data_IF_278605047661
#
_entry.id   IF_278605047661
#
_cell.length_a   1.000
_cell.length_b   1.000
_cell.length_c   1.000
_cell.angle_alpha   90.00
_cell.angle_beta   90.00
_cell.angle_gamma   90.00
#
_symmetry.space_group_name_H-M   'P 1'
#
loop_
_entity.id
_entity.type
_entity.pdbx_description
1 polymer ?
#
# COMPACT_ATOMS: atom_id res chain seq x y z
N UNK A 1 -24.46 28.42 -3.71
CA UNK A 1 -24.78 27.58 -3.34
C UNK A 1 -23.51 26.49 -4.11
N UNK A 2 -22.20 26.60 -3.20
CA UNK A 2 -21.92 25.26 -4.35
C UNK A 2 -22.03 24.00 -3.86
N UNK A 3 -22.47 22.96 -4.65
CA UNK A 3 -23.19 21.75 -4.49
C UNK A 3 -21.80 20.88 -4.38
N UNK A 4 -22.41 19.60 -3.47
CA UNK A 4 -21.18 18.82 -3.33
C UNK A 4 -20.78 18.21 -4.11
N UNK A 5 -19.70 18.24 -4.88
CA UNK A 5 -19.97 17.36 -6.12
C UNK A 5 -18.84 16.15 -5.94
N UNK A 6 -18.94 15.24 -6.90
CA UNK A 6 -18.15 13.64 -6.08
C UNK A 6 -17.63 13.84 -7.78
N UNK A 7 -15.88 13.15 -7.45
CA UNK A 7 -15.30 12.19 -9.17
C UNK A 7 -15.09 10.99 -7.99
N UNK A 8 -15.88 10.49 -9.21
CA UNK A 8 -15.58 8.90 -8.93
C UNK A 8 -14.56 8.01 -10.10
N UNK A 9 -13.92 7.46 -9.60
CA UNK A 9 -13.45 6.05 -11.02
C UNK A 9 -13.26 4.57 -10.05
N UNK A 10 -12.81 3.91 -10.76
CA UNK A 10 -13.23 2.19 -10.50
C UNK A 10 -12.29 1.48 -11.61
N UNK A 11 -11.58 0.90 -10.99
CA UNK A 11 -10.33 -0.49 -11.44
C UNK A 11 -10.79 -1.75 -11.49
N UNK A 12 -10.86 -2.89 -12.44
CA UNK A 12 -10.72 -3.85 -11.82
C UNK A 12 -8.93 -4.62 -12.73
N UNK A 13 -8.66 -5.58 -11.51
CA UNK A 13 -7.37 -5.83 -11.62
C UNK A 13 -7.92 -7.63 -11.58
N UNK A 14 -7.48 -7.57 -12.46
CA UNK A 14 -7.34 -9.68 -12.47
C UNK A 14 -6.17 -10.50 -12.47
N UNK A 15 -5.17 -9.54 -12.51
CA UNK A 15 -3.83 -9.81 -12.66
C UNK A 15 -2.67 -9.83 -11.30
N UNK A 16 -3.07 -9.57 -10.34
CA UNK A 16 -2.55 -8.85 -8.95
C UNK A 16 -2.34 -10.10 -8.17
N UNK A 17 -3.50 -11.06 -8.23
CA UNK A 17 -3.46 -11.75 -7.28
C UNK A 17 -3.86 -13.36 -7.95
N UNK A 18 -3.12 -14.58 -7.44
CA UNK A 18 -3.60 -16.02 -8.05
C UNK A 18 -4.95 -16.31 -7.70
N UNK A 19 -5.57 -15.74 -6.50
CA UNK A 19 -6.81 -16.67 -6.09
C UNK A 19 -8.23 -15.49 -6.43
N UNK A 20 -7.78 -13.99 -6.09
CA UNK A 20 -8.56 -12.54 -5.90
C UNK A 20 -8.53 -11.75 -7.20
N UNK A 21 -9.78 -11.66 -7.76
CA UNK A 21 -9.90 -10.28 -8.71
C UNK A 21 -10.17 -8.57 -8.00
N UNK A 22 -9.42 -8.14 -7.97
CA UNK A 22 -9.53 -6.47 -6.92
C UNK A 22 -10.26 -5.58 -7.75
N UNK A 23 -11.60 -5.24 -6.89
CA UNK A 23 -12.36 -3.80 -7.41
C UNK A 23 -11.97 -2.65 -6.82
N UNK A 24 -10.84 -1.86 -7.29
CA UNK A 24 -11.03 -0.50 -6.64
C UNK A 24 -11.25 0.80 -6.98
N UNK A 25 -12.01 1.12 -6.16
CA UNK A 25 -13.05 3.05 -6.52
C UNK A 25 -12.14 3.74 -5.51
N UNK A 26 -11.72 4.81 -6.65
CA UNK A 26 -11.28 6.13 -5.63
C UNK A 26 -12.72 6.90 -5.88
N UNK A 27 -12.92 7.57 -4.76
CA UNK A 27 -14.25 8.69 -4.75
C UNK A 27 -13.60 9.94 -4.00
N UNK A 28 -13.77 11.07 -4.56
CA UNK A 28 -13.14 12.12 -4.10
C UNK A 28 -14.22 13.03 -4.21
N UNK A 29 -14.96 13.90 -2.71
CA UNK A 29 -16.06 14.31 -2.34
C UNK A 29 -15.08 16.01 -2.08
N UNK A 30 -15.96 17.00 -2.91
CA UNK A 30 -15.66 17.82 -2.46
C UNK A 30 -16.45 18.82 -1.69
N UNK A 31 -15.92 19.58 -0.62
CA UNK A 31 -16.63 19.92 0.26
C UNK A 31 -16.65 21.46 0.27
N UNK A 32 -17.32 22.34 0.87
CA UNK A 32 -17.35 23.95 0.91
C UNK A 32 -15.91 24.54 1.25
N UNK A 33 -15.48 25.52 0.83
CA UNK A 33 -14.32 25.59 1.98
C UNK A 33 -13.05 24.68 1.45
N UNK A 34 -13.15 24.18 -0.54
CA UNK A 34 -12.04 23.81 -0.93
C UNK A 34 -11.41 22.74 0.00
N UNK A 35 -12.15 21.73 0.55
CA UNK A 35 -12.00 20.27 1.28
C UNK A 35 -12.35 19.73 0.85
N UNK A 36 -11.40 18.08 0.66
CA UNK A 36 -11.55 17.00 0.27
C UNK A 36 -12.02 16.14 1.25
N UNK A 37 -12.59 14.99 0.65
CA UNK A 37 -12.99 13.61 0.95
C UNK A 37 -12.46 12.45 0.26
N UNK A 38 -11.53 11.92 0.44
CA UNK A 38 -10.85 11.05 -0.17
C UNK A 38 -10.81 9.87 -0.13
N UNK A 39 -11.21 8.64 -0.42
CA UNK A 39 -11.25 7.79 -0.27
C UNK A 39 -11.19 6.36 -1.37
N UNK A 40 -10.64 4.94 -0.76
CA UNK A 40 -10.83 4.21 -1.86
C UNK A 40 -11.44 3.33 -0.77
N UNK A 41 -12.49 2.68 -1.73
CA UNK A 41 -12.99 1.17 -1.77
C UNK A 41 -12.30 0.39 -2.71
N UNK A 42 -11.92 -0.77 -1.50
CA UNK A 42 -11.48 -1.91 -2.30
C UNK A 42 -12.40 -3.33 -2.21
N UNK A 43 -12.84 -3.85 -3.08
CA UNK A 43 -13.60 -5.10 -3.28
C UNK A 43 -12.69 -5.78 -3.62
N UNK A 44 -12.98 -7.44 -2.59
CA UNK A 44 -11.98 -8.43 -3.26
C UNK A 44 -12.69 -9.51 -3.92
N UNK A 45 -13.29 -10.06 -5.10
CA UNK A 45 -13.85 -10.91 -5.30
C UNK A 45 -13.42 -12.55 -5.51
N UNK A 46 -13.52 -13.37 -5.18
CA UNK A 46 -12.94 -14.92 -5.95
C UNK A 46 -13.07 -15.00 -7.19
N UNK A 47 -11.34 -15.15 -7.49
CA UNK A 47 -11.63 -15.47 -9.08
C UNK A 47 -12.01 -16.12 -10.20
N UNK A 48 -12.42 -17.28 -8.92
CA UNK A 48 -12.97 -18.62 -9.86
C UNK A 48 -14.62 -18.75 -9.92
N UNK A 49 -15.27 -18.23 -8.62
CA UNK A 49 -16.58 -17.93 -8.51
C UNK A 49 -17.39 -16.59 -9.00
N UNK A 50 -16.37 -15.94 -8.83
CA UNK A 50 -17.02 -14.03 -8.47
C UNK A 50 -17.70 -13.64 -7.22
N UNK A 51 -17.64 -15.06 -6.80
CA UNK A 51 -18.55 -14.41 -5.19
C UNK A 51 -17.22 -13.30 -4.19
N UNK A 52 -17.88 -12.20 -3.45
CA UNK A 52 -17.62 -10.98 -3.16
C UNK A 52 -16.75 -11.70 -2.05
N UNK A 53 -15.45 -12.10 -1.57
CA UNK A 53 -14.91 -12.15 -0.19
C UNK A 53 -14.64 -11.12 0.91
N UNK A 54 -14.41 -9.97 0.12
CA UNK A 54 -14.43 -8.75 1.38
C UNK A 54 -14.42 -7.74 1.02
N UNK A 55 -14.58 -6.45 0.96
CA UNK A 55 -14.60 -5.46 1.01
C UNK A 55 -14.44 -4.23 2.08
N UNK A 56 -13.36 -3.28 1.67
CA UNK A 56 -13.51 -1.89 2.71
C UNK A 56 -12.78 -0.71 2.21
N UNK A 57 -13.34 0.01 3.03
CA UNK A 57 -13.49 1.80 2.93
C UNK A 57 -11.99 2.11 3.33
N UNK A 58 -11.02 2.97 3.14
CA UNK A 58 -9.74 3.37 3.17
C UNK A 58 -9.57 4.73 3.20
N UNK A 59 -9.47 5.70 4.26
CA UNK A 59 -10.04 7.27 3.72
C UNK A 59 -8.08 7.53 3.61
N UNK A 60 -7.82 8.48 2.38
CA UNK A 60 -6.82 9.26 2.28
C UNK A 60 -6.76 10.31 2.97
N UNK A 61 -5.85 10.47 3.46
CA UNK A 61 -5.00 12.20 3.55
C UNK A 61 -5.40 12.82 2.83
N UNK A 62 -3.65 12.94 2.10
CA UNK A 62 -3.34 13.30 0.94
C UNK A 62 -3.19 13.26 0.35
N UNK A 63 -3.99 13.03 -1.40
CA UNK A 63 -3.55 12.80 -2.45
C UNK A 63 -3.96 14.18 -3.19
N UNK A 64 -2.61 14.39 -4.24
CA UNK A 64 -2.97 15.61 -5.25
C UNK A 64 -3.71 15.26 -5.96
N UNK A 65 -4.77 16.45 -6.73
CA UNK A 65 -5.31 16.36 -8.32
C UNK A 65 -4.53 15.88 -9.40
N UNK A 66 -3.65 16.16 -10.28
CA UNK A 66 -2.93 15.48 -10.68
C UNK A 66 -2.27 14.29 -10.27
N UNK A 67 -1.98 13.84 -9.34
CA UNK A 67 -1.76 12.52 -8.72
C UNK A 67 -2.78 11.56 -8.41
N UNK A 68 -4.30 12.34 -9.21
CA UNK A 68 -5.58 11.02 -9.41
C UNK A 68 -4.87 9.70 -9.77
N UNK A 69 -5.04 9.11 -9.18
CA UNK A 69 -4.67 7.60 -9.95
C UNK A 69 -4.58 7.73 -11.27
N UNK A 70 -3.06 7.16 -11.78
CA UNK A 70 -3.14 7.76 -13.09
C UNK A 70 -2.99 5.90 -13.46
N UNK A 71 -4.01 5.29 -14.35
CA UNK A 71 -4.50 3.89 -14.62
C UNK A 71 -3.31 2.81 -14.40
N UNK A 72 -3.58 2.05 -13.56
CA UNK A 72 -2.74 0.98 -13.51
C UNK A 72 -1.46 1.14 -12.97
N UNK A 73 -1.11 2.01 -11.88
CA UNK A 73 -0.24 2.27 -10.79
C UNK A 73 -0.09 1.08 -10.01
N UNK A 74 -0.05 -0.11 -10.33
CA UNK A 74 -0.05 -1.48 -9.04
C UNK A 74 0.58 -2.21 -9.37
N UNK A 75 1.06 -2.98 -8.66
CA UNK A 75 1.98 -3.94 -8.33
C UNK A 75 1.60 -5.16 -7.25
N UNK A 76 2.20 -6.55 -7.89
CA UNK A 76 2.42 -7.78 -7.44
C UNK A 76 3.23 -8.52 -7.57
N UNK A 77 3.56 -8.34 -5.81
CA UNK A 77 4.77 -9.47 -5.67
C UNK A 77 4.92 -11.07 -5.63
N UNK A 78 3.77 -11.34 -5.63
CA UNK A 78 3.10 -12.70 -5.63
C UNK A 78 3.00 -12.98 -6.61
N UNK A 79 2.27 -12.78 -8.33
CA UNK A 79 2.40 -12.97 -9.74
C UNK A 79 3.16 -12.17 -10.62
N UNK A 80 4.16 -11.68 -9.96
CA UNK A 80 4.84 -10.59 -10.53
C UNK A 80 4.57 -9.20 -11.38
N UNK A 81 3.24 -8.98 -11.58
CA UNK A 81 3.00 -7.70 -12.33
C UNK A 81 3.25 -6.88 -12.11
N UNK A 82 4.04 -6.23 -12.78
CA UNK A 82 4.35 -4.70 -12.56
C UNK A 82 5.64 -4.84 -11.23
N UNK A 83 5.96 -6.04 -10.98
CA UNK A 83 6.62 -6.19 -9.84
C UNK A 83 8.13 -5.56 -9.83
N UNK A 84 8.78 -5.64 -11.38
CA UNK A 84 9.82 -4.90 -12.09
C UNK A 84 9.93 -3.00 -11.98
N UNK A 85 8.66 -2.36 -12.09
CA UNK A 85 8.42 -1.21 -12.31
C UNK A 85 9.42 -0.46 -11.79
N UNK A 86 9.86 0.88 -11.92
CA UNK A 86 10.77 1.58 -11.12
C UNK A 86 9.78 2.05 -10.09
N UNK A 87 9.86 2.08 -9.13
CA UNK A 87 9.68 3.26 -8.05
C UNK A 87 10.17 4.53 -7.29
N UNK A 88 9.68 5.36 -8.34
CA UNK A 88 10.52 6.60 -8.25
C UNK A 88 9.57 7.41 -6.82
N UNK A 89 10.60 8.15 -5.91
CA UNK A 89 10.37 8.38 -4.72
C UNK A 89 10.10 7.91 -3.69
N UNK A 90 9.87 6.41 -3.85
CA UNK A 90 9.74 5.19 -3.16
C UNK A 90 8.16 4.82 -3.60
N UNK A 91 7.59 5.59 -4.68
CA UNK A 91 5.56 4.91 -5.16
C UNK A 91 6.13 3.99 -5.76
N UNK A 92 5.15 3.17 -5.21
CA UNK A 92 5.20 1.68 -5.08
C UNK A 92 3.73 1.42 -6.09
N UNK A 93 2.87 1.88 -6.57
CA UNK A 93 1.64 2.54 -6.62
C UNK A 93 0.63 2.49 -5.87
N UNK A 94 -0.64 2.72 -6.23
CA UNK A 94 -2.35 2.75 -5.75
C UNK A 94 -2.28 1.69 -5.02
N UNK A 95 -2.25 0.16 -5.24
CA UNK A 95 -2.55 -0.56 -4.89
C UNK A 95 -1.06 -1.57 -5.33
N UNK A 96 -1.26 -2.71 -4.30
CA UNK A 96 0.12 -3.69 -3.91
C UNK A 96 -0.26 -4.69 -3.07
N UNK A 97 0.48 -5.95 -3.97
CA UNK A 97 -0.07 -7.56 -3.20
C UNK A 97 1.17 -7.61 -3.20
N UNK A 98 1.70 -8.58 -1.79
CA UNK A 98 2.56 -9.35 -1.14
C UNK A 98 2.39 -9.97 -0.26
N UNK A 99 3.25 -10.87 0.18
CA UNK A 99 3.32 -11.78 1.25
C UNK A 99 3.93 -10.66 2.61
N UNK A 100 3.49 -9.84 3.26
CA UNK A 100 4.32 -9.09 3.85
C UNK A 100 4.59 -9.85 5.45
N UNK A 101 3.65 -11.05 5.65
CA UNK A 101 4.16 -11.60 7.03
C UNK A 101 4.37 -12.70 7.23
N UNK A 102 5.06 -13.70 5.63
CA UNK A 102 5.61 -14.24 5.56
C UNK A 102 5.13 -15.79 5.79
N UNK A 103 3.53 -15.76 5.51
CA UNK A 103 2.75 -16.98 5.71
C UNK A 103 2.23 -17.64 4.41
N UNK A 104 2.31 -16.96 3.49
CA UNK A 104 2.52 -17.60 2.10
C UNK A 104 1.09 -16.99 1.37
N UNK A 105 0.30 -16.40 1.87
CA UNK A 105 -0.77 -15.51 1.44
C UNK A 105 -0.82 -14.26 1.33
N UNK A 106 -1.91 -13.58 0.63
CA UNK A 106 -1.62 -12.44 0.25
C UNK A 106 -1.99 -11.39 0.61
N UNK A 107 -0.98 -10.57 1.02
CA UNK A 107 -1.44 -9.39 1.98
C UNK A 107 -1.31 -7.81 0.63
N UNK A 108 -2.12 -6.73 1.07
CA UNK A 108 -2.21 -4.96 0.63
C UNK A 108 -1.50 -4.34 0.74
N UNK A 109 -0.97 -3.42 0.35
CA UNK A 109 -0.71 -2.10 0.65
C UNK A 109 -1.83 -1.60 -0.21
N UNK A 110 -2.20 -0.21 0.41
CA UNK A 110 -3.08 0.62 -0.29
C UNK A 110 -2.34 2.13 0.19
N UNK A 111 -1.99 2.93 -0.88
CA UNK A 111 -1.66 3.75 -0.74
C UNK A 111 -2.22 5.24 -0.36
N UNK A 112 -2.29 6.24 0.75
CA UNK A 112 -3.11 6.92 1.38
C UNK A 112 -2.98 8.01 1.41
N UNK A 113 -1.36 8.19 1.13
CA UNK A 113 -0.58 9.61 1.39
C UNK A 113 0.35 10.16 0.54
N UNK A 114 0.32 11.17 -0.14
CA UNK A 114 1.45 10.91 -0.89
C UNK A 114 3.06 11.20 0.19
N UNK A 115 2.98 11.32 1.00
CA UNK A 115 3.79 11.34 2.05
C UNK A 115 4.66 12.82 1.99
N UNK A 116 5.83 12.31 2.11
CA UNK A 116 6.62 13.74 2.58
C UNK A 116 8.26 13.40 1.83
N UNK A 117 9.49 13.97 1.82
CA UNK A 117 10.82 13.55 1.14
C UNK A 117 11.22 12.42 1.21
N UNK A 118 10.51 11.39 1.91
CA UNK A 118 10.88 9.59 2.11
C UNK A 118 9.56 8.91 1.29
N UNK A 119 8.80 9.96 0.54
CA UNK A 119 7.87 8.94 -0.01
C UNK A 119 6.74 8.60 -0.15
N UNK A 120 5.57 7.83 -0.34
CA UNK A 120 4.32 7.68 -0.05
C UNK A 120 3.99 7.01 1.05
N UNK A 121 3.09 6.71 1.39
CA UNK A 121 2.61 6.05 3.11
C UNK A 121 1.57 5.48 2.48
N UNK A 122 1.17 4.17 2.86
CA UNK A 122 0.34 3.06 2.71
C UNK A 122 -0.19 2.36 3.91
N UNK A 123 -1.78 2.29 4.07
CA UNK A 123 -2.29 1.43 4.58
C UNK A 123 -2.35 -0.11 4.42
N UNK A 124 -2.14 -0.36 5.46
CA UNK A 124 -1.60 -2.37 5.70
C UNK A 124 -2.85 -3.40 5.65
N UNK A 125 -3.00 -4.25 5.01
CA UNK A 125 -4.18 -5.15 5.55
C UNK A 125 -2.95 -6.63 5.59
N UNK A 126 -3.14 -7.40 6.19
CA UNK A 126 -2.95 -8.72 6.32
C UNK A 126 -4.18 -9.82 6.06
N UNK A 127 -4.05 -10.89 4.71
CA UNK A 127 -4.62 -11.47 4.96
C UNK A 127 -5.39 -12.48 6.35
N UNK A 128 -6.32 -12.81 6.23
CA UNK A 128 -6.12 -13.83 7.37
C UNK A 128 -6.54 -15.13 7.21
N UNK A 129 -7.15 -16.24 8.01
CA UNK A 129 -7.63 -17.81 7.41
C UNK A 129 -8.64 -17.88 7.15
N UNK A 130 -9.05 -17.10 6.99
CA UNK A 130 -10.65 -17.06 6.04
C UNK A 130 -10.94 -16.26 4.96
N UNK A 131 -9.15 -15.87 4.37
CA UNK A 131 -9.04 -14.58 3.26
C UNK A 131 -10.17 -13.50 3.56
N UNK A 132 -10.09 -12.98 4.76
CA UNK A 132 -10.32 -11.62 4.58
C UNK A 132 -9.43 -10.78 5.48
N UNK A 133 -9.39 -9.56 5.20
CA UNK A 133 -8.20 -8.34 4.87
C UNK A 133 -8.45 -7.55 6.26
N UNK A 134 -7.53 -7.29 7.35
CA UNK A 134 -7.39 -6.49 8.56
C UNK A 134 -6.23 -5.77 8.06
N UNK A 135 -6.67 -4.56 8.87
CA UNK A 135 -5.61 -3.39 8.75
C UNK A 135 -4.35 -4.12 10.08
N UNK A 136 -3.24 -3.93 9.45
CA UNK A 136 -2.31 -3.76 10.60
C UNK A 136 -1.49 -2.33 10.87
N UNK A 137 -1.97 -2.08 12.52
CA UNK A 137 -1.82 -0.66 12.67
C UNK A 137 -0.04 -0.77 13.16
N UNK A 138 0.32 -1.73 13.07
CA UNK A 138 2.08 -1.61 13.57
C UNK A 138 2.70 -0.71 12.02
N UNK A 139 2.22 -1.82 11.10
CA UNK A 139 2.74 -1.33 9.07
C UNK A 139 2.40 0.46 9.31
N UNK A 140 0.83 0.21 9.28
CA UNK A 140 0.41 1.52 8.83
C UNK A 140 0.85 2.99 9.45
N UNK A 141 0.73 2.12 10.89
CA UNK A 141 0.89 3.79 11.79
C UNK A 141 2.69 3.98 12.11
N UNK A 142 3.05 2.96 12.07
CA UNK A 142 4.64 2.60 12.90
C UNK A 142 5.54 3.02 11.92
N UNK A 143 5.19 2.00 10.30
CA UNK A 143 6.07 1.75 9.15
C UNK A 143 6.21 2.72 8.07
N UNK A 144 4.20 2.85 7.97
CA UNK A 144 3.91 3.66 6.75
C UNK A 144 4.17 3.46 5.42
N UNK A 145 5.84 3.46 5.29
CA UNK A 145 6.02 3.52 3.70
C UNK A 145 6.42 1.93 3.18
N UNK A 146 5.94 1.79 1.81
CA UNK A 146 6.17 0.04 1.29
C UNK A 146 7.66 -0.27 1.09
N UNK A 147 7.78 -1.42 2.01
CA UNK A 147 9.47 -2.07 1.86
C UNK A 147 9.59 -2.08 0.66
N UNK A 148 10.93 -1.34 0.51
CA UNK A 148 11.74 -1.63 -0.79
C UNK A 148 12.80 -3.02 -0.79
N UNK A 149 12.57 -3.76 0.22
CA UNK A 149 12.93 -5.05 0.24
C UNK A 149 11.97 -6.19 0.88
N UNK A 150 11.43 -6.89 0.46
CA UNK A 150 10.70 -8.15 1.15
C UNK A 150 11.72 -9.20 1.39
N UNK A 151 12.53 -9.34 2.09
CA UNK A 151 13.81 -10.38 2.32
C UNK A 151 12.89 -11.82 3.41
N UNK A 152 11.94 -12.67 2.16
CA UNK A 152 11.01 -13.64 2.63
C UNK A 152 12.02 -14.94 3.54
N UNK A 153 13.64 -15.16 3.18
CA UNK A 153 14.37 -15.89 4.19
C UNK A 153 14.82 -15.74 5.36
N UNK A 154 14.78 -13.93 5.41
CA UNK A 154 15.13 -13.63 7.25
C UNK A 154 13.77 -13.28 7.83
N UNK A 155 12.43 -13.11 7.06
CA UNK A 155 11.24 -12.70 7.58
C UNK A 155 11.62 -10.88 7.83
N UNK A 156 12.06 -10.58 7.37
CA UNK A 156 11.90 -9.37 7.10
C UNK A 156 11.56 -7.95 6.48
N UNK A 157 11.11 -6.90 6.39
CA UNK A 157 10.33 -5.77 5.87
C UNK A 157 12.15 -4.61 5.75
N UNK A 158 12.38 -4.17 4.82
CA UNK A 158 13.43 -3.41 4.74
C UNK A 158 12.72 -1.89 4.07
N UNK A 159 12.69 -0.87 4.63
CA UNK A 159 12.43 0.69 4.13
C UNK A 159 13.15 1.49 3.79
N UNK A 160 13.51 2.37 3.04
CA UNK A 160 14.41 3.35 2.66
C UNK A 160 13.50 4.85 2.74
N UNK A 161 14.44 5.37 3.06
CA UNK A 161 13.65 7.16 2.89
C UNK A 161 15.01 8.18 2.74
N UNK A 162 15.00 8.97 2.14
CA UNK A 162 15.99 10.47 1.82
C UNK A 162 15.63 11.39 2.95
N UNK A 163 17.03 10.97 3.95
CA UNK A 163 17.31 12.20 4.83
C UNK A 163 18.46 13.62 4.55
N UNK A 164 17.67 14.30 3.96
CA UNK A 164 17.60 15.46 3.12
C UNK A 164 18.38 14.99 2.27
N UNK A 165 19.47 15.71 1.49
CA UNK A 165 19.64 15.19 -0.10
C UNK A 165 21.00 14.22 -0.24
N UNK A 166 21.59 13.84 0.99
CA UNK A 166 23.18 13.32 0.87
C UNK A 166 23.05 12.19 1.49
N UNK A 167 21.78 11.65 2.05
CA UNK A 167 21.71 10.36 2.60
C UNK A 167 20.46 9.85 2.83
N UNK A 168 20.68 8.59 2.62
CA UNK A 168 19.50 7.40 2.78
C UNK A 168 19.59 6.49 3.91
N UNK A 169 18.16 6.96 5.03
CA UNK A 169 18.32 6.27 5.38
C UNK A 169 17.74 4.65 5.38
N UNK A 170 17.83 3.73 6.12
CA UNK A 170 17.35 2.27 6.09
C UNK A 170 16.55 1.97 7.49
N UNK A 171 15.46 1.21 7.46
CA UNK A 171 14.80 1.12 8.48
C UNK A 171 14.42 -0.96 8.29
N UNK A 172 15.13 -2.06 9.20
CA UNK A 172 14.79 -3.24 9.11
C UNK A 172 13.75 -3.39 10.46
N UNK A 173 12.99 -3.91 9.92
CA UNK A 173 11.96 -4.51 10.61
C UNK A 173 11.93 -5.78 10.05
N UNK A 174 11.95 -7.35 11.33
CA UNK A 174 11.46 -8.34 11.21
C UNK A 174 10.20 -8.72 12.32
N UNK A 175 9.58 -9.67 11.37
CA UNK A 175 8.38 -9.99 11.94
C UNK A 175 8.36 -11.00 12.96
N UNK A 176 7.32 -10.62 13.92
CA UNK A 176 7.14 -11.54 15.29
C UNK A 176 5.86 -12.45 15.02
N UNK A 177 5.76 -13.62 14.35
CA UNK A 177 4.67 -14.54 14.46
C UNK A 177 4.12 -14.51 15.76
N UNK A 178 4.21 -14.77 17.21
CA UNK A 178 3.58 -15.01 17.99
C UNK A 178 2.81 -13.19 18.42
N UNK A 179 3.11 -12.36 18.32
CA UNK A 179 2.53 -11.16 18.28
C UNK A 179 2.06 -10.73 16.68
N UNK A 180 1.65 -11.45 15.45
CA UNK A 180 1.86 -10.97 14.60
C UNK A 180 1.97 -9.69 14.14
N UNK A 181 2.92 -9.28 14.76
CA UNK A 181 3.47 -8.00 14.09
C UNK A 181 4.99 -7.78 13.89
N UNK A 182 5.35 -6.96 14.03
CA UNK A 182 7.29 -6.18 13.42
C UNK A 182 7.74 -5.75 14.97
N UNK A 183 8.97 -5.83 14.60
CA UNK A 183 9.84 -5.24 15.81
C UNK A 183 10.82 -4.20 14.87
N UNK A 184 11.01 -3.29 15.11
CA UNK A 184 12.29 -2.84 14.25
C UNK A 184 13.60 -2.86 14.84
N UNK A 185 14.48 -3.53 14.43
CA UNK A 185 15.43 -4.15 14.54
C UNK A 185 16.55 -2.89 14.38
N UNK A 186 16.70 -2.38 13.61
CA UNK A 186 18.18 -1.51 13.07
C UNK A 186 17.50 -0.89 12.21
N UNK A 187 18.21 0.16 12.32
CA UNK A 187 18.71 1.27 11.76
C UNK A 187 19.95 1.96 10.99
N UNK A 188 20.40 1.97 9.66
CA UNK A 188 21.00 2.34 8.86
C UNK A 188 20.93 3.87 8.37
N UNK A 189 22.17 4.59 8.35
CA UNK A 189 22.22 5.84 7.54
C UNK A 189 23.45 5.64 6.34
N UNK A 190 23.34 5.94 5.31
CA UNK A 190 24.01 5.53 3.86
C UNK A 190 24.44 6.87 3.78
N UNK A 191 25.56 7.37 3.26
CA UNK A 191 26.25 8.60 3.01
C UNK A 191 26.23 8.32 1.13
N UNK A 192 25.77 8.75 0.46
CA UNK A 192 25.29 9.20 -1.09
C UNK A 192 26.42 10.09 -1.88
N UNK A 193 27.52 10.66 -1.16
CA UNK A 193 28.02 11.77 -1.57
C UNK A 193 29.62 10.75 -2.11
N UNK A 194 29.43 9.84 -2.40
CA UNK A 194 30.12 9.19 -3.18
C UNK A 194 30.39 8.83 -4.28
#
# INVERSE_FOLDING_TARGET
MRTDSTLRRSYRYEHLSREVHYMLHFDRTFRPGGRTDDRWLLAAYDAQTGALRDSFTQRCIMLFYDTVPAYGDVRSYVTGYNRDKEALDNDYGDLVVADLNFDGREDLALKTDVGGTSGNYYTFFLQDDSGRFRKNDFLTDSVASFPGTIDARRKRLITFGHAGVRYLGEHRYRYVPATQTYRHEQYLLHDLSK
#
